data_IF_602022749511
#
_entry.id   IF_602022749511
#
_cell.length_a   1.000
_cell.length_b   1.000
_cell.length_c   1.000
_cell.angle_alpha   90.00
_cell.angle_beta   90.00
_cell.angle_gamma   90.00
#
_symmetry.space_group_name_H-M   'P 1'
#
loop_
_entity.id
_entity.type
_entity.pdbx_description
1 polymer ?
#
# COMPACT_ATOMS: atom_id res chain seq x y z
N UNK A 1 -4.16 40.07 4.59
CA UNK A 1 -3.21 39.12 4.20
C UNK A 1 -3.47 37.85 4.55
N UNK A 2 -3.24 36.66 3.34
CA UNK A 2 -3.59 35.80 3.98
C UNK A 2 -2.63 34.60 4.95
N UNK A 3 -2.27 34.35 5.44
CA UNK A 3 -1.44 33.66 6.17
C UNK A 3 -0.89 32.67 5.74
N UNK A 4 0.31 32.51 5.49
CA UNK A 4 1.03 31.38 5.07
C UNK A 4 0.78 30.17 5.65
N UNK A 5 -0.29 29.11 5.55
CA UNK A 5 -0.62 27.76 5.88
C UNK A 5 0.84 27.30 5.98
N UNK A 6 0.89 26.90 7.35
CA UNK A 6 2.38 25.88 7.36
C UNK A 6 2.03 24.67 7.07
N UNK A 7 3.25 24.16 6.24
CA UNK A 7 2.88 22.92 5.64
C UNK A 7 3.45 21.70 6.71
N UNK A 8 3.01 20.98 7.09
CA UNK A 8 3.87 19.87 8.46
C UNK A 8 3.98 18.73 7.20
N UNK A 9 4.98 18.96 5.87
CA UNK A 9 5.34 17.95 5.32
C UNK A 9 6.11 16.58 5.48
N UNK A 10 6.32 15.69 5.19
CA UNK A 10 7.76 14.82 5.34
C UNK A 10 7.97 13.61 3.95
N UNK A 11 8.73 13.84 3.27
CA UNK A 11 9.08 12.49 2.29
C UNK A 11 10.37 11.50 3.01
N UNK A 12 9.74 9.88 3.29
CA UNK A 12 10.33 9.34 3.37
C UNK A 12 11.64 9.26 2.86
N UNK A 13 13.24 8.54 3.14
CA UNK A 13 14.06 8.54 2.35
C UNK A 13 14.57 7.12 2.10
N UNK A 14 14.09 6.46 2.95
CA UNK A 14 14.15 5.00 2.57
C UNK A 14 12.69 4.24 2.09
N UNK A 15 13.41 3.47 1.43
CA UNK A 15 12.04 2.39 0.84
C UNK A 15 10.95 1.34 1.69
N UNK A 16 9.92 1.85 1.85
CA UNK A 16 9.67 0.75 2.99
C UNK A 16 8.25 0.24 2.76
N UNK A 17 8.12 -0.91 3.26
CA UNK A 17 6.76 -1.45 2.34
C UNK A 17 5.30 -1.38 2.84
N UNK A 18 4.67 -1.40 1.94
CA UNK A 18 3.59 -0.53 1.41
C UNK A 18 2.43 -1.72 1.45
N UNK A 19 1.28 -1.76 2.08
CA UNK A 19 0.25 -2.59 2.74
C UNK A 19 -0.57 -1.57 1.62
N UNK A 20 -2.07 -2.56 1.31
CA UNK A 20 -3.35 -1.87 0.74
C UNK A 20 -2.97 -1.03 -0.29
N UNK A 21 -2.38 -0.45 -1.10
CA UNK A 21 -2.13 0.10 -2.14
C UNK A 21 -3.83 0.41 -3.05
N UNK A 22 -4.20 1.63 -2.83
CA UNK A 22 -5.34 1.89 -3.74
C UNK A 22 -4.87 3.57 -4.52
N UNK A 23 -3.58 3.46 -4.67
CA UNK A 23 -3.26 4.58 -5.55
C UNK A 23 -3.82 4.72 -6.87
N UNK A 24 -3.78 4.18 -7.47
CA UNK A 24 -4.74 3.89 -9.59
C UNK A 24 -5.91 4.25 -9.47
N UNK A 25 -6.65 3.55 -7.98
CA UNK A 25 -8.18 3.70 -7.94
C UNK A 25 -8.35 4.13 -6.41
N UNK A 26 -9.32 4.87 -6.03
CA UNK A 26 -9.94 5.36 -5.05
C UNK A 26 -11.14 4.24 -4.45
N UNK A 27 -10.80 3.88 -3.21
CA UNK A 27 -11.94 2.70 -2.78
C UNK A 27 -12.45 3.75 -1.82
N UNK A 28 -13.65 2.89 -1.28
CA UNK A 28 -14.74 3.17 -0.51
C UNK A 28 -14.45 2.91 0.95
N UNK A 29 -14.23 3.25 1.94
CA UNK A 29 -14.40 2.71 3.17
C UNK A 29 -15.16 2.13 3.58
N UNK A 30 -15.25 0.60 3.76
CA UNK A 30 -15.81 -0.27 4.25
C UNK A 30 -16.16 -0.76 5.81
N UNK A 31 -17.43 -0.22 6.62
CA UNK A 31 -17.35 -0.64 7.78
C UNK A 31 -18.94 -1.47 8.21
N UNK A 32 -18.36 -2.32 8.83
CA UNK A 32 -19.21 -3.65 8.93
C UNK A 32 -19.75 -3.95 7.59
N UNK A 33 -18.80 -4.14 6.73
CA UNK A 33 -19.55 -4.78 5.35
C UNK A 33 -19.73 -4.03 4.39
N UNK A 34 -20.46 -2.62 5.08
CA UNK A 34 -21.10 -1.85 3.77
C UNK A 34 -20.19 -0.93 3.48
N UNK A 35 -20.20 -0.07 2.17
CA UNK A 35 -19.72 0.74 1.87
C UNK A 35 -19.96 2.05 2.58
N UNK A 36 -19.07 3.01 3.06
CA UNK A 36 -19.21 4.38 3.41
C UNK A 36 -18.32 5.40 3.46
N UNK A 37 -19.26 6.63 2.95
CA UNK A 37 -17.85 7.74 3.41
C UNK A 37 -17.82 8.18 1.31
N UNK A 38 -16.50 8.72 1.44
CA UNK A 38 -16.23 9.23 0.31
C UNK A 38 -15.24 7.94 -0.33
N UNK A 39 -15.06 7.89 -1.21
CA UNK A 39 -13.60 6.95 -2.27
C UNK A 39 -12.49 7.67 -2.32
N UNK A 40 -11.50 7.22 -1.08
CA UNK A 40 -10.19 7.91 -0.90
C UNK A 40 -9.14 6.47 -1.57
N UNK A 41 -8.16 7.46 -2.24
CA UNK A 41 -6.67 7.22 -2.94
C UNK A 41 -5.59 6.26 -0.80
N UNK A 42 -5.41 5.74 -0.70
CA UNK A 42 -4.59 5.24 0.25
C UNK A 42 -3.74 4.26 0.47
N UNK A 43 -2.75 4.11 1.30
CA UNK A 43 -1.88 3.37 1.39
C UNK A 43 -1.72 3.10 3.21
N UNK A 44 -0.95 2.03 3.32
CA UNK A 44 -0.35 1.78 4.61
C UNK A 44 1.46 1.52 4.50
N UNK A 45 2.01 1.98 5.37
CA UNK A 45 2.96 2.34 5.67
C UNK A 45 3.67 1.44 6.57
N UNK A 46 4.31 -0.10 6.73
CA UNK A 46 4.89 -0.44 7.63
C UNK A 46 6.01 -0.94 8.18
N UNK A 47 6.28 0.41 9.17
CA UNK A 47 7.61 0.68 10.22
C UNK A 47 8.24 -0.40 10.82
N UNK A 48 9.61 -0.49 10.64
CA UNK A 48 10.07 -1.36 12.05
C UNK A 48 10.17 0.16 12.94
N UNK A 49 10.27 -0.41 14.12
CA UNK A 49 10.22 0.82 15.29
C UNK A 49 11.07 1.56 15.53
N UNK A 50 12.19 1.50 15.01
CA UNK A 50 13.63 2.12 14.91
C UNK A 50 13.39 2.75 14.30
N UNK A 51 13.04 2.76 12.65
CA UNK A 51 13.49 3.55 11.71
C UNK A 51 13.48 5.03 11.45
N UNK A 52 14.34 5.83 11.73
CA UNK A 52 14.31 6.88 11.42
C UNK A 52 13.40 8.19 10.74
N UNK A 53 13.19 7.39 9.73
CA UNK A 53 11.48 7.89 8.43
C UNK A 53 10.60 8.12 9.76
N UNK A 54 10.27 6.71 10.41
CA UNK A 54 9.10 6.84 11.50
C UNK A 54 9.93 7.75 12.52
N UNK A 55 10.59 8.27 12.91
CA UNK A 55 10.80 9.04 14.55
C UNK A 55 10.45 10.75 13.24
N UNK A 56 11.47 10.56 12.56
CA UNK A 56 11.08 12.18 11.41
C UNK A 56 9.65 12.63 11.17
N UNK A 57 8.72 11.55 10.63
CA UNK A 57 7.15 10.81 10.51
C UNK A 57 6.18 11.59 11.94
N UNK A 58 6.77 10.91 13.16
CA UNK A 58 6.26 11.26 14.36
C UNK A 58 6.56 12.74 14.82
N UNK A 59 7.81 12.93 14.60
CA UNK A 59 8.17 14.18 14.97
C UNK A 59 7.35 15.83 14.25
N UNK A 60 6.73 15.64 13.05
CA UNK A 60 6.19 16.37 11.98
C UNK A 60 4.94 16.21 12.26
N UNK A 61 4.17 14.74 12.53
CA UNK A 61 2.56 15.18 12.99
C UNK A 61 2.75 16.08 14.65
N UNK A 62 3.72 15.82 15.30
CA UNK A 62 3.71 16.16 16.91
C UNK A 62 4.03 18.09 16.68
N UNK A 63 4.71 17.91 15.70
CA UNK A 63 4.55 19.49 15.18
C UNK A 63 2.90 20.05 14.76
N UNK A 64 2.62 19.91 13.73
CA UNK A 64 1.27 19.88 13.62
C UNK A 64 0.19 20.20 14.37
N UNK A 65 0.53 18.80 15.46
CA UNK A 65 -0.41 19.33 16.81
C UNK A 65 -0.47 20.17 17.52
N UNK A 66 0.99 20.68 17.59
CA UNK A 66 1.79 21.60 18.44
C UNK A 66 1.13 23.25 17.90
N UNK A 67 1.38 23.19 16.63
CA UNK A 67 0.63 24.06 16.29
C UNK A 67 -0.94 24.99 16.11
N UNK A 68 -1.64 23.73 16.37
CA UNK A 68 -3.14 23.87 16.27
C UNK A 68 -3.63 23.70 18.07
N UNK A 69 -2.86 23.04 18.75
CA UNK A 69 -3.15 23.26 20.36
C UNK A 69 -1.75 23.16 21.02
N UNK A 70 -1.03 24.37 21.18
CA UNK A 70 0.00 24.67 22.01
C UNK A 70 -0.91 24.32 23.63
N UNK A 71 -0.12 23.41 24.30
CA UNK A 71 -0.01 22.85 25.63
C UNK A 71 -0.94 21.68 26.30
N UNK A 72 -1.83 20.81 24.57
CA UNK A 72 -2.42 20.04 25.14
C UNK A 72 -1.09 18.64 24.97
N UNK A 73 -1.47 17.84 25.62
CA UNK A 73 -0.70 16.54 25.94
C UNK A 73 -1.19 15.46 24.23
N UNK A 74 -0.23 15.00 23.67
CA UNK A 74 -0.07 14.56 22.42
C UNK A 74 -0.88 13.25 22.51
N UNK A 75 -1.07 12.54 24.40
CA UNK A 75 -1.31 11.48 24.34
C UNK A 75 -3.38 11.70 24.33
N UNK A 76 -3.70 13.04 24.42
CA UNK A 76 -5.13 13.11 24.14
C UNK A 76 -5.77 13.24 22.87
N UNK A 77 -4.75 13.38 21.84
CA UNK A 77 -4.84 13.42 20.47
C UNK A 77 -4.69 11.85 19.55
N UNK A 78 -5.46 12.31 18.23
CA UNK A 78 -5.61 10.47 17.80
C UNK A 78 -4.28 10.83 16.64
N UNK A 79 -3.29 10.05 16.49
CA UNK A 79 -2.52 10.08 15.04
C UNK A 79 -2.81 8.70 14.35
N UNK A 80 -1.80 9.19 12.81
CA UNK A 80 -2.11 8.16 11.62
C UNK A 80 -1.29 6.84 11.95
N UNK A 81 -0.61 6.77 13.11
CA UNK A 81 0.20 5.49 13.78
C UNK A 81 -0.58 4.92 14.62
N UNK A 82 -0.43 3.07 14.43
CA UNK A 82 -0.85 2.20 14.53
C UNK A 82 -0.09 1.02 15.20
N UNK A 83 -0.29 0.53 16.30
CA UNK A 83 0.46 -0.64 16.65
C UNK A 83 0.19 -1.56 15.81
N UNK A 84 1.40 -2.37 14.56
CA UNK A 84 0.87 -3.69 14.05
C UNK A 84 0.24 -4.78 14.82
N UNK A 85 1.17 -4.89 15.69
CA UNK A 85 0.49 -6.61 16.55
C UNK A 85 -0.92 -5.85 16.98
N UNK A 86 -1.18 -5.20 17.93
CA UNK A 86 -2.33 -4.40 18.02
C UNK A 86 -3.57 -5.40 16.65
N UNK A 87 -3.22 -4.27 15.80
CA UNK A 87 -3.94 -4.46 14.88
C UNK A 87 -4.59 -6.07 14.13
N UNK A 88 -3.09 -6.42 14.31
CA UNK A 88 -3.13 -8.20 13.31
C UNK A 88 -3.77 -8.90 14.71
N UNK A 89 -3.93 -8.45 16.13
CA UNK A 89 -4.50 -9.26 16.93
C UNK A 89 -6.31 -8.76 16.84
N UNK A 90 -6.68 -7.81 16.83
CA UNK A 90 -7.87 -7.29 16.00
C UNK A 90 -8.67 -8.27 15.02
N UNK A 91 -7.72 -8.34 13.87
CA UNK A 91 -8.21 -9.32 12.63
C UNK A 91 -8.41 -10.03 13.08
N UNK A 92 -7.47 -10.94 13.93
CA UNK A 92 -7.40 -12.69 14.29
C UNK A 92 -8.83 -12.36 14.84
N UNK A 93 -9.32 -11.85 15.87
CA UNK A 93 -10.36 -11.49 16.93
C UNK A 93 -11.57 -11.40 16.20
N UNK A 94 -11.71 -10.76 15.26
CA UNK A 94 -12.65 -10.85 14.16
C UNK A 94 -13.40 -11.78 12.75
N UNK A 95 -12.15 -12.47 12.83
CA UNK A 95 -12.41 -13.86 11.93
C UNK A 95 -13.27 -14.59 12.50
N UNK A 96 -12.36 -15.21 13.93
CA UNK A 96 -12.72 -15.52 15.22
C UNK A 96 -14.36 -15.55 15.51
N UNK A 97 -14.35 -14.55 15.43
CA UNK A 97 -15.83 -13.97 15.14
C UNK A 97 -16.73 -13.93 14.09
N UNK A 98 -16.24 -14.48 13.18
CA UNK A 98 -16.93 -14.71 11.69
C UNK A 98 -16.75 -15.88 11.38
N UNK A 99 -16.37 -17.09 12.12
CA UNK A 99 -16.30 -18.39 12.44
C UNK A 99 -15.33 -18.90 10.73
N UNK A 100 -13.66 -17.74 10.99
CA UNK A 100 -12.86 -18.02 10.42
C UNK A 100 -11.24 -18.52 10.88
N UNK A 101 -10.78 -19.13 10.49
CA UNK A 101 -9.42 -19.60 10.98
C UNK A 101 -8.59 -18.80 10.70
N UNK A 102 -7.26 -18.21 11.21
CA UNK A 102 -6.39 -17.71 11.08
C UNK A 102 -5.82 -17.86 9.85
N UNK A 103 -5.97 -17.13 8.92
CA UNK A 103 -4.88 -17.37 7.61
C UNK A 103 -3.13 -16.80 7.27
N UNK A 104 -2.88 -16.39 8.62
CA UNK A 104 -1.38 -16.02 8.90
C UNK A 104 -1.18 -14.71 8.39
N UNK A 105 -1.96 -14.21 6.72
CA UNK A 105 -2.07 -13.02 6.21
C UNK A 105 -1.73 -11.48 6.93
N UNK A 106 -1.99 -11.38 8.19
CA UNK A 106 -1.50 -10.66 9.11
C UNK A 106 -0.11 -10.18 9.61
N UNK A 107 0.18 -11.91 9.79
CA UNK A 107 1.22 -11.48 10.15
C UNK A 107 2.97 -10.88 10.27
N UNK A 108 2.60 -9.49 8.52
CA UNK A 108 3.47 -9.01 8.44
C UNK A 108 3.63 -7.83 8.78
N UNK A 109 2.74 -7.68 9.93
CA UNK A 109 2.45 -5.81 10.74
C UNK A 109 3.22 -6.57 12.08
N UNK A 110 2.99 -7.58 12.76
CA UNK A 110 3.44 -8.11 14.23
C UNK A 110 4.74 -7.43 14.72
N UNK A 111 4.75 -6.37 15.48
CA UNK A 111 6.07 -5.86 15.60
C UNK A 111 6.42 -4.65 15.20
N UNK A 112 5.42 -4.11 14.35
CA UNK A 112 5.87 -3.00 13.53
C UNK A 112 5.25 -1.70 13.57
N UNK A 113 5.23 -0.73 12.93
CA UNK A 113 4.26 0.66 13.17
C UNK A 113 3.35 0.94 11.72
N UNK A 114 2.54 1.06 12.32
CA UNK A 114 1.70 1.21 10.66
C UNK A 114 1.10 2.95 10.53
N UNK A 115 1.97 3.11 9.32
CA UNK A 115 0.96 4.71 8.96
C UNK A 115 0.25 4.33 8.00
N UNK A 116 -1.06 5.20 7.96
CA UNK A 116 -2.27 5.09 7.42
C UNK A 116 -2.01 6.51 6.44
N UNK A 117 -1.88 7.10 5.75
CA UNK A 117 -2.23 8.05 4.65
C UNK A 117 -3.52 7.48 3.59
N UNK A 118 -3.77 8.85 3.58
CA UNK A 118 -5.30 8.56 2.31
C UNK A 118 -5.67 10.37 1.82
N UNK A 119 -5.59 10.14 0.96
CA UNK A 119 -6.08 11.68 -0.18
C UNK A 119 -7.83 10.88 -0.30
N UNK A 120 -7.85 12.28 -0.94
CA UNK A 120 -9.36 12.78 -1.57
C UNK A 120 -8.91 12.65 -3.29
N UNK A 121 -7.82 13.09 -3.49
CA UNK A 121 -7.19 13.26 -4.79
C UNK A 121 -6.12 12.26 -5.09
N UNK A 122 -5.95 11.67 -6.25
CA UNK A 122 -5.01 10.94 -6.79
C UNK A 122 -3.45 11.25 -6.53
N UNK A 123 -2.76 10.93 -5.18
CA UNK A 123 -1.51 11.13 -5.54
C UNK A 123 -0.25 11.04 -6.62
N UNK A 124 0.35 12.03 -7.02
CA UNK A 124 1.40 12.15 -8.00
C UNK A 124 2.35 10.55 -7.75
N UNK A 125 2.30 9.78 -9.01
CA UNK A 125 3.20 8.55 -8.74
C UNK A 125 4.52 8.78 -9.67
N UNK A 126 5.16 7.69 -9.43
CA UNK A 126 6.64 7.31 -9.92
C UNK A 126 6.62 6.29 -9.46
N UNK A 127 7.92 5.41 -10.57
CA UNK A 127 7.93 4.23 -10.55
C UNK A 127 9.60 4.28 -10.96
N UNK A 128 10.60 3.54 -9.93
CA UNK A 128 11.89 3.39 -10.22
C UNK A 128 12.00 2.22 -11.36
N UNK A 129 12.69 2.34 -12.43
CA UNK A 129 12.85 1.42 -13.58
C UNK A 129 14.34 0.60 -13.24
N UNK A 130 14.45 -0.86 -13.02
CA UNK A 130 15.56 -1.00 -13.16
C UNK A 130 16.36 -0.36 -14.72
N UNK A 131 18.00 -0.13 -14.14
CA UNK A 131 18.91 0.95 -15.19
C UNK A 131 18.85 2.13 -15.29
N UNK A 132 17.71 3.24 -14.51
CA UNK A 132 16.84 4.45 -14.41
C UNK A 132 17.59 4.94 -13.83
N UNK A 133 18.08 6.38 -14.45
CA UNK A 133 18.85 7.51 -13.12
C UNK A 133 18.01 8.11 -12.78
N UNK A 134 16.67 8.10 -13.10
CA UNK A 134 15.73 9.18 -12.16
C UNK A 134 13.92 7.84 -12.37
N UNK A 135 13.39 8.54 -11.20
CA UNK A 135 12.08 7.51 -11.60
C UNK A 135 11.43 8.13 -12.74
N UNK A 136 10.72 7.64 -12.99
CA UNK A 136 9.65 7.09 -14.31
C UNK A 136 8.58 7.61 -13.74
N UNK A 137 7.70 9.45 -13.83
CA UNK A 137 6.29 9.84 -13.51
C UNK A 137 5.53 9.22 -14.43
N UNK A 138 4.10 8.81 -13.90
CA UNK A 138 2.94 8.03 -14.62
C UNK A 138 1.76 9.47 -14.61
N UNK A 139 2.21 10.21 -15.99
CA UNK A 139 1.21 11.17 -16.30
C UNK A 139 0.18 11.16 -17.27
N UNK A 140 0.20 9.97 -17.32
CA UNK A 140 -0.93 9.14 -18.71
C UNK A 140 -1.34 8.41 -18.23
N UNK A 141 -2.38 7.81 -19.13
CA UNK A 141 -2.90 6.67 -19.41
C UNK A 141 -2.43 5.41 -19.49
N UNK A 142 -1.22 5.60 -20.46
CA UNK A 142 -0.20 4.75 -21.10
C UNK A 142 0.73 4.11 -19.94
N UNK A 143 1.10 5.37 -19.53
CA UNK A 143 2.32 5.25 -18.60
C UNK A 143 1.60 4.25 -16.88
N UNK A 144 0.55 4.86 -16.83
CA UNK A 144 -0.83 3.71 -15.58
C UNK A 144 -0.39 2.64 -16.37
N UNK A 145 -1.39 2.18 -17.56
CA UNK A 145 -1.17 0.61 -17.72
C UNK A 145 -0.06 -0.04 -17.93
N UNK A 146 0.81 0.50 -18.33
CA UNK A 146 2.26 0.19 -18.38
C UNK A 146 3.05 -0.62 -16.88
N UNK A 147 2.48 0.37 -15.64
CA UNK A 147 3.40 0.53 -14.99
C UNK A 147 2.87 0.70 -13.78
N UNK A 148 1.63 0.72 -13.65
CA UNK A 148 0.12 0.58 -12.35
C UNK A 148 0.39 -0.96 -11.58
N UNK A 149 0.68 -1.93 -12.32
CA UNK A 149 1.33 -3.04 -11.59
C UNK A 149 2.19 -3.22 -10.79
N UNK A 150 3.36 -2.15 -10.62
CA UNK A 150 3.67 -1.48 -10.12
C UNK A 150 3.90 -1.48 -8.62
N UNK A 151 2.64 -0.96 -7.96
CA UNK A 151 2.07 -0.77 -6.85
C UNK A 151 0.99 -1.94 -6.58
N UNK A 152 1.91 -3.34 -5.82
CA UNK A 152 1.52 -4.38 -5.25
C UNK A 152 1.48 -4.09 -4.14
N UNK A 153 0.43 -5.00 -3.30
CA UNK A 153 0.43 -5.07 -2.04
C UNK A 153 1.95 -5.97 -1.42
N UNK A 154 2.61 -4.70 -0.75
CA UNK A 154 4.22 -5.61 -0.16
C UNK A 154 4.89 -5.13 -1.31
N UNK A 155 4.96 -3.81 -2.31
CA UNK A 155 5.75 -3.59 -2.70
C UNK A 155 6.51 -2.38 -2.06
N UNK A 156 7.99 -2.27 -2.10
CA UNK A 156 8.57 -1.26 -1.13
C UNK A 156 8.14 -0.09 -1.98
N UNK A 157 8.52 1.12 -1.12
CA UNK A 157 7.77 2.79 -1.77
C UNK A 157 8.28 3.91 -0.93
N UNK A 158 8.70 5.07 -1.49
CA UNK A 158 8.94 6.05 -0.69
C UNK A 158 7.68 6.80 -0.91
N UNK A 159 7.04 7.82 -0.10
CA UNK A 159 6.43 8.48 0.30
C UNK A 159 6.27 9.92 0.56
N UNK A 160 5.71 10.95 0.00
CA UNK A 160 5.36 12.12 0.88
C UNK A 160 4.25 12.28 1.45
N UNK A 161 4.00 12.63 2.48
CA UNK A 161 2.61 13.20 3.16
C UNK A 161 2.81 14.33 3.46
N UNK A 162 1.52 15.02 4.00
CA UNK A 162 1.23 16.27 4.30
C UNK A 162 0.64 15.84 5.99
N UNK A 163 0.80 15.58 7.01
CA UNK A 163 0.18 16.54 8.22
C UNK A 163 -0.84 17.55 8.73
N UNK A 164 -2.05 16.95 8.73
CA UNK A 164 -3.21 17.88 8.77
C UNK A 164 -3.75 17.85 10.06
N UNK A 165 -3.81 18.88 11.09
CA UNK A 165 -4.59 18.76 12.42
C UNK A 165 -6.12 18.75 12.17
N UNK A 166 -6.81 18.38 13.27
CA UNK A 166 -8.70 18.26 12.49
C UNK A 166 -9.26 18.22 13.80
N UNK A 167 -10.69 18.80 14.01
CA UNK A 167 -10.98 18.48 15.45
C UNK A 167 -12.20 17.39 14.64
N UNK A 168 -12.32 16.85 16.13
CA UNK A 168 -13.56 15.79 15.93
C UNK A 168 -15.02 16.31 15.77
N UNK A 169 -15.37 16.30 14.75
CA UNK A 169 -16.58 16.63 14.12
C UNK A 169 -17.75 15.91 14.81
N UNK A 170 -17.68 14.70 15.40
CA UNK A 170 -18.66 13.77 16.45
C UNK A 170 -17.92 13.57 17.66
N UNK A 171 -19.55 13.52 18.52
CA UNK A 171 -19.71 13.82 20.14
C UNK A 171 -18.78 12.20 20.40
N UNK A 172 -18.01 12.49 21.28
CA UNK A 172 -17.16 11.04 21.32
C UNK A 172 -15.95 10.86 20.31
N UNK A 173 -15.81 11.40 19.22
CA UNK A 173 -14.46 11.41 18.82
C UNK A 173 -13.68 12.11 19.23
N UNK A 174 -12.20 11.61 19.06
CA UNK A 174 -10.83 12.74 19.43
C UNK A 174 -10.38 13.33 18.46
N UNK A 175 -10.23 14.15 18.53
CA UNK A 175 -9.39 15.51 17.83
C UNK A 175 -7.89 14.62 17.41
N UNK A 176 -7.51 15.22 16.32
CA UNK A 176 -6.10 14.63 16.32
C UNK A 176 -5.39 15.24 15.04
N UNK A 177 -4.69 14.35 14.60
CA UNK A 177 -3.69 14.77 13.16
C UNK A 177 -3.92 13.61 12.06
N UNK A 178 -4.60 14.05 10.84
CA UNK A 178 -4.19 13.17 9.47
C UNK A 178 -2.89 13.62 8.69
N UNK A 179 -2.80 12.02 8.19
CA UNK A 179 -2.03 12.05 7.26
C UNK A 179 -2.78 12.14 5.98
N UNK A 180 -2.21 13.02 4.99
CA UNK A 180 -2.42 13.22 3.36
C UNK A 180 -1.35 12.60 2.93
N UNK A 181 -2.43 11.26 1.63
CA UNK A 181 -0.64 11.10 0.77
C UNK A 181 -0.51 12.32 -0.37
N UNK A 182 0.62 12.77 -0.94
CA UNK A 182 0.97 13.81 -1.90
C UNK A 182 1.67 12.84 -3.12
N UNK A 183 2.60 12.20 -2.73
CA UNK A 183 3.32 11.14 -3.62
C UNK A 183 3.60 10.30 -2.91
N UNK A 184 4.05 8.88 -4.11
CA UNK A 184 4.44 7.97 -3.94
C UNK A 184 5.51 7.58 -5.31
N UNK A 185 6.62 6.92 -4.68
CA UNK A 185 7.74 6.22 -5.67
C UNK A 185 7.76 4.94 -5.27
N UNK A 186 7.08 4.16 -6.29
CA UNK A 186 7.48 2.67 -6.32
C UNK A 186 8.90 2.39 -6.25
N UNK A 187 9.20 1.61 -6.35
CA UNK A 187 11.13 0.97 -6.66
C UNK A 187 11.02 -0.82 -7.03
N UNK A 188 9.14 -1.38 -7.17
CA UNK A 188 9.30 -2.49 -7.57
C UNK A 188 10.05 -3.43 -6.92
N UNK A 189 10.09 -3.21 -5.64
CA UNK A 189 10.84 -4.54 -4.94
C UNK A 189 10.21 -4.92 -3.94
N UNK A 190 9.76 -6.22 -3.05
CA UNK A 190 8.81 -6.51 -2.30
C UNK A 190 8.67 -7.64 -2.38
N UNK A 191 8.25 -8.47 -1.17
CA UNK A 191 7.31 -9.94 -0.83
C UNK A 191 5.76 -9.14 -1.71
N UNK A 192 4.81 -9.79 -2.44
CA UNK A 192 3.72 -9.65 -2.68
C UNK A 192 3.03 -10.41 -1.29
N UNK A 193 2.56 -9.35 -0.72
CA UNK A 193 1.82 -9.98 0.65
C UNK A 193 0.40 -10.52 0.74
N UNK A 194 -0.03 -10.26 -0.37
CA UNK A 194 -1.58 -10.95 -1.25
C UNK A 194 -1.59 -10.86 -2.53
N UNK A 195 -2.66 -11.52 -3.14
CA UNK A 195 -3.11 -11.39 -4.28
C UNK A 195 -2.97 -12.97 -5.17
N UNK A 196 -2.97 -13.00 -6.44
CA UNK A 196 -2.28 -14.03 -7.22
C UNK A 196 -0.91 -13.99 -6.95
N UNK A 197 -0.25 -14.77 -7.12
CA UNK A 197 1.21 -15.15 -8.03
C UNK A 197 1.48 -14.41 -9.22
N UNK A 198 2.45 -13.65 -9.61
CA UNK A 198 2.70 -13.43 -11.07
C UNK A 198 2.57 -14.28 -11.67
N UNK A 199 2.26 -13.97 -13.39
CA UNK A 199 2.45 -15.00 -13.83
C UNK A 199 3.62 -15.93 -14.54
N UNK A 200 4.78 -14.65 -14.43
CA UNK A 200 6.63 -15.12 -14.63
C UNK A 200 6.49 -15.81 -13.23
N UNK A 201 5.95 -15.92 -11.85
CA UNK A 201 6.37 -16.86 -10.69
C UNK A 201 5.93 -18.16 -11.22
N UNK A 202 4.73 -17.90 -11.55
CA UNK A 202 3.53 -18.97 -11.80
C UNK A 202 4.23 -20.08 -13.02
N UNK A 203 4.89 -19.45 -14.53
CA UNK A 203 4.89 -20.22 -15.25
C UNK A 203 6.44 -20.15 -15.33
N UNK A 204 7.89 -19.87 -14.59
CA UNK A 204 8.28 -19.70 -13.96
C UNK A 204 9.65 -20.95 -14.74
N UNK A 205 8.90 -22.43 -14.29
CA UNK A 205 8.96 -23.59 -14.55
C UNK A 205 8.89 -24.15 -15.98
N UNK A 206 8.01 -23.26 -16.85
CA UNK A 206 7.73 -23.95 -18.28
C UNK A 206 8.85 -23.72 -19.22
N UNK A 207 9.37 -22.37 -18.98
CA UNK A 207 10.63 -22.37 -20.00
C UNK A 207 12.02 -23.26 -19.58
N UNK A 208 11.80 -24.19 -18.71
CA UNK A 208 13.23 -25.59 -18.77
C UNK A 208 12.21 -26.46 -19.22
N UNK A 209 11.18 -26.71 -19.57
CA UNK A 209 10.58 -28.06 -19.81
C UNK A 209 10.54 -28.59 -21.27
N UNK A 210 10.98 -27.46 -22.18
CA UNK A 210 10.89 -27.83 -23.67
C UNK A 210 12.15 -28.76 -24.17
N UNK A 211 12.17 -30.14 -23.47
CA UNK A 211 12.67 -31.12 -23.89
C UNK A 211 12.72 -31.09 -25.71
N UNK A 212 13.43 -31.23 -26.10
CA UNK A 212 13.88 -31.60 -27.77
C UNK A 212 13.82 -32.90 -27.96
N UNK A 213 12.34 -33.50 -27.61
CA UNK A 213 11.91 -34.46 -28.03
C UNK A 213 10.39 -34.17 -28.63
N UNK A 214 10.90 -34.10 -30.15
CA UNK A 214 9.66 -34.03 -31.19
C UNK A 214 8.45 -35.01 -30.17
N UNK A 215 7.07 -34.00 -30.10
CA UNK A 215 6.31 -34.74 -29.62
C UNK A 215 5.21 -35.40 -30.37
N UNK A 216 5.46 -35.46 -31.99
CA UNK A 216 4.98 -35.94 -33.22
C UNK A 216 6.25 -36.98 -33.45
N UNK A 217 6.26 -38.03 -32.71
CA UNK A 217 7.53 -38.94 -33.26
C UNK A 217 6.58 -39.72 -33.96
N UNK A 218 7.59 -39.68 -35.37
CA UNK A 218 7.10 -40.16 -36.61
C UNK A 218 5.95 -41.10 -37.13
N UNK A 219 4.79 -40.20 -37.15
CA UNK A 219 3.96 -41.16 -37.69
C UNK A 219 4.23 -40.94 -39.45
N UNK A 220 5.04 -41.80 -39.94
CA UNK A 220 4.66 -42.52 -41.34
C UNK A 220 3.51 -43.31 -41.43
N UNK A 221 2.82 -42.48 -43.13
CA UNK A 221 1.82 -43.39 -43.36
C UNK A 221 0.98 -44.11 -42.87
N UNK A 222 -0.48 -43.84 -42.36
CA UNK A 222 -1.56 -45.00 -42.83
C UNK A 222 -2.34 -44.37 -44.15
N UNK A 223 -2.49 -44.51 -45.06
CA UNK A 223 -3.66 -44.42 -45.48
C UNK A 223 -4.72 -45.77 -45.66
N UNK A 224 -5.77 -45.14 -45.04
CA UNK A 224 -7.10 -45.85 -45.22
C UNK A 224 -8.28 -45.34 -45.47
N UNK A 225 -9.10 -45.80 -46.13
CA UNK A 225 -10.08 -45.24 -47.03
C UNK A 225 -11.13 -45.13 -46.09
N UNK A 226 -12.07 -43.67 -46.17
CA UNK A 226 -13.60 -43.68 -45.19
C UNK A 226 -14.36 -44.38 -46.81
N UNK A 227 -14.93 -45.50 -46.10
CA UNK A 227 -16.57 -45.99 -47.38
C UNK A 227 -17.66 -45.49 -46.68
N UNK A 228 -18.28 -44.67 -47.88
CA UNK A 228 -19.33 -43.78 -48.02
C UNK A 228 -20.78 -44.72 -47.78
#
# INVERSE_FOLDING_TARGET
MAEATQIFSYTTVAPTVTAHPHFLEAVKFKRGGKETGEAKYSGVWVFEPDSQDLKNLKAKAAEAARAKWPGRSLSELQFPFKDGTAECAKRVAKMKAEGKEDDGKGDFQIGKVLMKASSKFQPKLSVWLPGAKAPVELTDETAFKTHGGKFYFGVKTMVEVNFVPYDAVREGDKDGVTAYVQQVCSINQGERLAGARSASETFKGYSGAVKNEDPTGGAAAMDDEIPF
#
